data_IF_523838424401
#
_entry.id   IF_523838424401
#
_cell.length_a   1.000
_cell.length_b   1.000
_cell.length_c   1.000
_cell.angle_alpha   90.00
_cell.angle_beta   90.00
_cell.angle_gamma   90.00
#
_symmetry.space_group_name_H-M   'P 1'
#
loop_
_entity.id
_entity.type
_entity.pdbx_description
1 polymer ?
#
# COMPACT_ATOMS: atom_id res chain seq x y z
N UNK A 1 50.68 14.24 6.53
CA UNK A 1 49.75 14.29 5.47
C UNK A 1 49.27 12.87 4.43
N UNK A 2 50.21 12.60 5.05
CA UNK A 2 49.64 10.79 4.50
C UNK A 2 48.43 10.42 5.42
N UNK A 3 48.23 10.73 5.95
CA UNK A 3 46.91 9.87 7.34
C UNK A 3 45.60 10.74 6.45
N UNK A 4 46.05 11.95 6.31
CA UNK A 4 44.83 13.57 6.07
C UNK A 4 44.31 12.43 4.58
N UNK A 5 45.35 12.09 3.70
CA UNK A 5 45.10 11.78 1.79
C UNK A 5 44.35 10.56 2.11
N UNK A 6 44.47 9.24 2.82
CA UNK A 6 44.37 8.34 2.93
C UNK A 6 42.51 8.38 3.33
N UNK A 7 42.44 9.31 4.78
CA UNK A 7 41.18 9.15 5.13
C UNK A 7 40.28 9.72 3.56
N UNK A 8 40.78 11.19 3.14
CA UNK A 8 40.31 11.74 1.98
C UNK A 8 39.61 10.76 0.70
N UNK A 9 40.41 9.71 0.88
CA UNK A 9 40.26 8.46 -0.20
C UNK A 9 39.58 7.88 0.30
N UNK A 10 39.36 7.41 1.05
CA UNK A 10 38.72 6.53 2.19
C UNK A 10 37.26 7.24 2.34
N UNK A 11 36.75 8.28 2.35
CA UNK A 11 35.60 8.86 2.44
C UNK A 11 35.32 8.61 1.31
N UNK A 12 35.93 9.31 0.10
CA UNK A 12 35.57 9.97 -1.30
C UNK A 12 34.97 8.18 -1.92
N UNK A 13 35.79 7.08 -1.52
CA UNK A 13 35.26 5.74 -2.45
C UNK A 13 34.08 5.31 -1.51
N UNK A 14 33.92 5.41 0.00
CA UNK A 14 32.51 5.06 0.21
C UNK A 14 31.78 5.81 -0.17
N UNK A 15 31.91 7.37 -0.48
CA UNK A 15 30.43 8.06 -0.51
C UNK A 15 30.12 7.58 -2.36
N UNK A 16 31.17 7.24 -3.33
CA UNK A 16 31.22 6.70 -4.16
C UNK A 16 30.20 5.30 -4.25
N UNK A 17 30.83 4.46 -3.78
CA UNK A 17 30.03 3.02 -3.48
C UNK A 17 28.73 3.11 -3.06
N UNK A 18 28.34 4.10 -2.44
CA UNK A 18 27.06 4.87 -1.82
C UNK A 18 26.26 5.11 -2.80
N UNK A 19 26.73 6.10 -3.42
CA UNK A 19 26.00 6.63 -4.40
C UNK A 19 25.77 5.31 -6.09
N UNK A 20 26.76 5.00 -5.82
CA UNK A 20 26.45 3.41 -7.13
C UNK A 20 26.01 2.31 -6.03
N UNK A 21 25.10 2.05 -5.41
CA UNK A 21 24.89 1.34 -4.76
C UNK A 21 24.00 0.34 -4.99
N UNK A 22 24.22 -0.80 -5.97
CA UNK A 22 23.06 -1.38 -6.56
C UNK A 22 21.81 -2.07 -6.49
N UNK A 23 20.87 -1.63 -6.73
CA UNK A 23 19.58 -1.98 -6.15
C UNK A 23 19.04 -3.90 -5.75
N UNK A 24 19.64 -4.46 -6.52
CA UNK A 24 19.46 -5.57 -6.62
C UNK A 24 19.97 -6.08 -5.10
N UNK A 25 21.11 -4.90 -4.42
CA UNK A 25 21.60 -5.79 -3.23
C UNK A 25 20.63 -5.30 -2.29
N UNK A 26 20.96 -3.90 -1.86
CA UNK A 26 19.65 -3.66 -1.35
C UNK A 26 18.67 -4.56 -1.20
N UNK A 27 17.69 -4.90 -2.04
CA UNK A 27 16.35 -5.47 -2.55
C UNK A 27 16.72 -7.13 -1.69
N UNK A 28 18.20 -7.80 -2.26
CA UNK A 28 18.11 -8.88 -1.63
C UNK A 28 18.45 -8.84 0.17
N UNK A 29 18.94 -7.35 0.60
CA UNK A 29 19.36 -7.67 2.03
C UNK A 29 17.67 -7.09 2.84
N UNK A 30 16.88 -6.96 2.02
CA UNK A 30 15.88 -6.23 2.74
C UNK A 30 14.52 -7.80 2.96
N UNK A 31 13.74 -7.20 4.15
CA UNK A 31 13.17 -8.09 4.98
C UNK A 31 11.87 -7.34 3.66
N UNK A 32 11.55 -8.57 2.76
CA UNK A 32 10.08 -8.65 2.03
C UNK A 32 9.24 -9.07 2.27
N UNK A 33 7.99 -9.11 2.47
CA UNK A 33 7.21 -9.85 2.31
C UNK A 33 7.08 -11.33 1.07
N UNK A 34 7.00 -12.36 2.17
CA UNK A 34 6.71 -13.80 1.42
C UNK A 34 5.81 -13.77 0.17
N UNK A 35 4.93 -12.91 -0.24
CA UNK A 35 3.81 -12.89 -0.75
C UNK A 35 4.03 -11.67 -2.09
N UNK A 36 5.65 -11.25 -2.10
CA UNK A 36 5.70 -10.03 -3.15
C UNK A 36 6.78 -10.48 -3.90
N UNK A 37 6.96 -10.43 -5.04
CA UNK A 37 7.63 -11.66 -5.88
C UNK A 37 8.14 -10.21 -7.02
N UNK A 38 9.10 -10.28 -7.33
CA UNK A 38 9.48 -9.23 -8.40
C UNK A 38 10.45 -10.13 -9.73
N UNK A 39 9.94 -10.49 -10.68
CA UNK A 39 10.68 -11.12 -11.59
C UNK A 39 12.48 -10.10 -12.06
N UNK A 40 12.54 -9.06 -11.94
CA UNK A 40 13.56 -8.39 -12.14
C UNK A 40 13.92 -7.10 -11.46
N UNK A 41 15.28 -6.81 -10.97
CA UNK A 41 15.64 -5.41 -10.49
C UNK A 41 16.70 -4.87 -11.06
N UNK A 42 16.57 -3.66 -11.35
CA UNK A 42 17.43 -3.34 -11.99
C UNK A 42 17.89 -1.93 -11.60
N UNK A 43 18.70 -0.80 -11.69
CA UNK A 43 19.64 0.10 -11.26
C UNK A 43 20.16 0.19 -10.04
N UNK A 44 20.20 1.29 -9.46
CA UNK A 44 20.71 1.60 -8.04
C UNK A 44 19.56 1.92 -7.29
N UNK A 45 19.91 2.16 -6.27
CA UNK A 45 19.00 2.66 -4.23
C UNK A 45 18.55 3.82 -5.00
N UNK A 46 19.06 4.73 -5.86
CA UNK A 46 18.67 6.21 -5.96
C UNK A 46 17.58 6.48 -7.19
N UNK A 47 17.81 5.66 -8.41
CA UNK A 47 16.81 5.50 -9.93
C UNK A 47 17.41 4.13 -10.36
N UNK A 48 16.36 3.26 -9.70
CA UNK A 48 16.03 1.69 -9.81
C UNK A 48 14.31 1.54 -10.31
N UNK A 49 14.65 0.36 -11.03
CA UNK A 49 13.33 -0.17 -11.80
C UNK A 49 13.37 -1.74 -11.12
N UNK A 50 11.55 -2.20 -10.87
CA UNK A 50 11.14 -3.40 -10.18
C UNK A 50 10.29 -3.83 -11.68
N UNK A 51 10.45 -5.00 -12.47
CA UNK A 51 9.97 -5.71 -13.06
C UNK A 51 9.09 -6.62 -13.40
N UNK A 52 7.65 -6.48 -13.49
CA UNK A 52 6.70 -7.93 -13.17
C UNK A 52 6.81 -7.72 -11.72
N UNK A 53 6.32 -6.88 -10.96
CA UNK A 53 5.87 -6.84 -9.73
C UNK A 53 4.84 -7.47 -9.28
N UNK A 54 4.75 -8.57 -8.53
CA UNK A 54 3.62 -9.24 -8.12
C UNK A 54 3.21 -9.06 -6.23
N UNK A 55 2.26 -9.18 -6.16
CA UNK A 55 1.92 -8.83 -4.73
C UNK A 55 1.04 -10.37 -4.36
N UNK A 56 0.88 -10.88 -3.81
CA UNK A 56 -0.25 -11.85 -3.05
C UNK A 56 -1.17 -12.51 -4.37
N UNK A 57 -0.35 -12.68 -5.58
CA UNK A 57 -1.07 -12.78 -7.16
C UNK A 57 -1.48 -11.78 -7.36
N UNK A 58 -1.83 -10.31 -7.70
CA UNK A 58 -1.90 -8.95 -8.31
C UNK A 58 -0.85 -8.96 -8.77
N UNK A 59 -0.21 -8.77 -10.19
CA UNK A 59 0.67 -8.17 -11.09
C UNK A 59 0.27 -6.48 -11.24
N UNK A 60 1.41 -5.86 -10.32
CA UNK A 60 1.19 -4.55 -9.58
C UNK A 60 2.19 -4.15 -11.01
N UNK A 61 2.51 -4.45 -11.66
CA UNK A 61 3.48 -4.51 -13.35
C UNK A 61 4.92 -3.68 -12.94
N UNK A 62 5.41 -2.90 -13.34
CA UNK A 62 6.99 -2.34 -13.76
C UNK A 62 6.84 -1.10 -12.68
N UNK A 63 7.48 -0.76 -11.97
CA UNK A 63 7.82 0.11 -10.75
C UNK A 63 9.06 0.93 -10.87
N UNK A 64 9.19 1.93 -10.95
CA UNK A 64 9.83 2.87 -11.11
C UNK A 64 10.41 3.54 -9.16
N UNK A 65 11.67 2.97 -8.88
CA UNK A 65 11.89 3.04 -7.68
C UNK A 65 12.81 4.59 -7.52
N UNK A 66 12.55 5.39 -7.10
CA UNK A 66 13.29 6.49 -6.48
C UNK A 66 13.45 7.15 -5.06
N UNK A 67 14.78 7.14 -4.79
CA UNK A 67 14.80 8.04 -3.12
C UNK A 67 15.63 9.01 -3.20
N UNK A 68 15.08 9.93 -2.04
CA UNK A 68 15.66 11.61 -2.48
C UNK A 68 15.77 11.51 -0.64
N UNK A 69 17.42 11.80 -0.53
CA UNK A 69 17.26 12.55 1.08
C UNK A 69 16.88 13.88 1.27
N UNK A 70 16.42 14.84 0.50
CA UNK A 70 16.61 16.25 -0.12
C UNK A 70 15.13 16.43 0.16
N UNK A 71 14.09 15.76 -0.24
CA UNK A 71 12.74 15.85 -0.24
C UNK A 71 12.17 15.90 1.49
N UNK A 72 12.88 15.26 2.14
CA UNK A 72 12.49 15.11 3.71
C UNK A 72 14.14 15.52 4.71
N UNK A 73 14.71 16.14 4.94
CA UNK A 73 15.43 16.45 5.71
C UNK A 73 15.58 16.13 7.08
N UNK A 74 16.82 14.86 6.79
CA UNK A 74 17.17 13.82 7.96
C UNK A 74 16.44 12.42 7.86
N UNK A 75 15.50 12.39 6.38
CA UNK A 75 14.80 11.00 6.13
C UNK A 75 15.14 10.63 4.78
N UNK A 76 15.23 9.04 4.71
CA UNK A 76 15.68 9.09 3.14
C UNK A 76 14.06 8.46 2.78
N UNK A 77 13.48 9.11 1.63
CA UNK A 77 11.85 8.87 1.35
C UNK A 77 12.75 8.08 0.00
N UNK A 78 11.64 6.58 0.34
CA UNK A 78 11.89 5.64 -0.88
C UNK A 78 10.44 6.29 -1.52
N UNK A 79 10.61 5.88 -3.11
CA UNK A 79 9.08 6.12 -4.24
C UNK A 79 8.76 5.53 -5.17
N UNK A 80 7.92 4.62 -4.66
CA UNK A 80 7.48 3.87 -6.00
C UNK A 80 6.51 4.47 -6.65
N UNK A 81 6.68 4.13 -8.10
CA UNK A 81 5.55 4.47 -9.11
C UNK A 81 5.71 3.11 -10.04
N UNK A 82 4.35 3.60 -11.10
CA UNK A 82 4.33 3.18 -12.09
C UNK A 82 2.73 3.98 -13.28
N UNK A 83 3.19 3.41 -14.08
CA UNK A 83 2.39 4.42 -15.17
C UNK A 83 1.26 3.55 -15.81
N UNK A 84 1.26 1.76 -15.82
CA UNK A 84 0.28 1.01 -15.92
C UNK A 84 -0.12 0.17 -15.30
N UNK A 85 -0.26 0.06 -13.95
CA UNK A 85 -0.27 -0.66 -12.89
C UNK A 85 -1.42 -0.31 -12.18
N UNK A 86 -1.88 -1.38 -11.00
CA UNK A 86 -2.98 -0.91 -10.44
C UNK A 86 -2.48 -0.09 -8.70
N UNK A 87 -1.09 0.18 -9.01
CA UNK A 87 -0.31 0.87 -7.62
C UNK A 87 0.65 2.36 -8.86
N UNK A 88 -0.36 3.74 -8.24
CA UNK A 88 0.12 4.55 -9.70
C UNK A 88 1.14 5.18 -8.71
N UNK A 89 1.71 5.51 -7.23
CA UNK A 89 2.33 5.74 -6.69
C UNK A 89 2.04 5.22 -5.01
N UNK A 90 3.46 5.29 -4.45
CA UNK A 90 3.65 5.00 -3.06
C UNK A 90 4.80 6.16 -2.10
N UNK A 91 5.11 5.85 -1.07
CA UNK A 91 6.17 6.94 -0.32
C UNK A 91 6.61 6.29 0.79
N UNK A 92 7.68 5.43 0.70
CA UNK A 92 8.12 4.82 2.22
C UNK A 92 8.81 5.87 2.73
N UNK A 93 9.12 6.74 3.69
CA UNK A 93 9.84 7.74 4.74
C UNK A 93 10.83 7.01 5.43
N UNK A 94 12.21 5.83 5.27
CA UNK A 94 12.54 5.34 6.15
C UNK A 94 13.48 6.26 7.38
N UNK A 95 12.91 6.16 8.35
CA UNK A 95 13.06 6.90 9.51
C UNK A 95 13.03 5.57 10.62
N UNK A 96 13.84 6.56 11.62
CA UNK A 96 14.36 5.21 13.34
C UNK A 96 12.33 5.11 13.48
N UNK A 97 11.90 6.04 13.58
CA UNK A 97 10.49 5.80 14.56
C UNK A 97 9.32 5.26 13.48
N UNK A 98 8.69 4.24 13.40
CA UNK A 98 7.18 4.01 13.35
C UNK A 98 7.78 2.94 11.60
N UNK A 99 6.74 2.95 11.48
CA UNK A 99 7.04 2.46 9.28
C UNK A 99 5.80 3.07 9.35
N UNK A 100 6.01 4.17 8.19
CA UNK A 100 5.06 4.52 7.73
C UNK A 100 4.97 5.15 6.36
N UNK A 101 4.06 4.68 5.70
CA UNK A 101 3.44 4.83 3.86
C UNK A 101 2.82 5.59 3.92
N UNK A 102 2.80 6.72 2.71
CA UNK A 102 2.45 8.30 2.39
C UNK A 102 2.33 8.25 0.64
N UNK A 103 1.05 9.39 0.42
CA UNK A 103 0.81 9.16 -1.13
C UNK A 103 0.57 8.30 -1.54
N UNK A 104 0.09 7.26 -1.15
CA UNK A 104 -0.75 6.00 -1.96
C UNK A 104 -1.66 6.43 -2.66
N UNK A 105 -1.24 6.19 -3.82
CA UNK A 105 -2.16 6.19 -4.91
C UNK A 105 -2.44 5.10 -5.52
N UNK A 106 -3.68 3.77 -6.10
CA UNK A 106 -4.10 3.30 -6.42
C UNK A 106 -5.54 2.70 -7.08
N UNK A 107 -5.45 1.81 -7.95
CA UNK A 107 -6.73 1.88 -8.60
C UNK A 107 -6.69 0.49 -8.95
N UNK A 108 -7.42 -0.51 -8.61
CA UNK A 108 -7.46 -2.02 -8.77
C UNK A 108 -8.78 -2.27 -8.72
N UNK A 109 -9.44 -3.56 -10.03
CA UNK A 109 -10.36 -4.27 -9.82
C UNK A 109 -10.38 -4.87 -8.59
N UNK A 110 -11.81 -5.19 -7.66
CA UNK A 110 -11.30 -5.28 -6.55
C UNK A 110 -11.67 -6.94 -6.54
N UNK A 111 -12.26 -7.70 -7.92
CA UNK A 111 -11.88 -9.18 -8.03
C UNK A 111 -10.22 -9.68 -8.59
N UNK A 112 -9.69 -8.52 -8.26
CA UNK A 112 -8.20 -8.77 -8.39
C UNK A 112 -7.72 -8.88 -6.77
N UNK A 113 -7.95 -8.01 -6.38
CA UNK A 113 -7.85 -7.78 -4.39
C UNK A 113 -8.55 -9.10 -3.90
N UNK A 114 -9.62 -9.35 -4.02
CA UNK A 114 -10.57 -10.14 -3.14
C UNK A 114 -10.78 -11.63 -3.44
N UNK A 115 -10.31 -12.64 -3.67
CA UNK A 115 -11.00 -13.82 -4.40
C UNK A 115 -12.65 -13.82 -4.15
N UNK A 116 -13.31 -13.73 -5.23
CA UNK A 116 -14.96 -13.97 -5.16
C UNK A 116 -15.79 -12.75 -5.31
N UNK A 117 -14.90 -11.33 -5.26
CA UNK A 117 -15.52 -10.52 -5.36
C UNK A 117 -16.10 -10.27 -6.84
N UNK A 118 -16.79 -9.40 -7.79
CA UNK A 118 -17.59 -9.46 -8.90
C UNK A 118 -16.29 -8.24 -9.76
N UNK A 119 -16.35 -9.28 -11.09
CA UNK A 119 -15.44 -8.63 -11.67
C UNK A 119 -15.96 -7.03 -12.42
N UNK A 120 -15.13 -6.51 -12.71
CA UNK A 120 -15.81 -4.91 -13.25
C UNK A 120 -15.69 -3.93 -12.16
N UNK A 121 -16.19 -4.28 -10.64
CA UNK A 121 -16.07 -3.13 -9.77
C UNK A 121 -14.39 -3.08 -9.27
N UNK A 122 -13.98 -1.59 -9.29
CA UNK A 122 -12.93 -0.95 -9.08
C UNK A 122 -12.66 0.08 -7.92
N UNK A 123 -11.83 -0.46 -7.64
CA UNK A 123 -11.20 0.02 -5.93
C UNK A 123 -10.68 1.15 -6.17
N UNK A 124 -10.97 2.72 -5.61
CA UNK A 124 -9.78 3.60 -6.01
C UNK A 124 -9.34 3.95 -4.69
N UNK A 125 -8.26 3.94 -4.39
CA UNK A 125 -7.45 4.69 -2.90
C UNK A 125 -6.83 5.84 -3.43
N UNK A 126 -6.87 7.35 -2.49
CA UNK A 126 -5.98 8.60 -3.28
C UNK A 126 -5.60 8.98 -2.00
N UNK A 127 -4.68 9.60 -2.25
CA UNK A 127 -3.19 9.98 -1.17
C UNK A 127 -3.50 9.53 0.08
N UNK A 128 -3.34 8.37 0.27
CA UNK A 128 -3.86 7.47 1.45
C UNK A 128 -2.11 7.80 2.20
N UNK A 129 -2.22 7.74 3.26
CA UNK A 129 -1.30 7.86 4.05
C UNK A 129 -1.82 7.05 5.56
N UNK A 130 -0.47 6.09 5.99
CA UNK A 130 -0.37 5.04 7.36
C UNK A 130 0.38 5.39 8.11
N UNK A 131 0.53 5.57 9.27
CA UNK A 131 1.48 5.83 10.03
C UNK A 131 1.03 4.66 11.24
N UNK A 132 2.00 3.21 11.41
CA UNK A 132 2.54 1.92 12.40
C UNK A 132 3.21 2.81 13.44
N UNK A 133 2.47 2.30 14.51
CA UNK A 133 3.92 1.83 15.82
C UNK A 133 3.67 0.94 16.42
N UNK A 134 4.76 -0.18 16.86
CA UNK A 134 4.03 -1.48 17.14
C UNK A 134 3.42 -2.31 16.29
N UNK A 135 3.17 -2.09 15.31
CA UNK A 135 2.41 -2.88 14.32
C UNK A 135 1.36 -2.30 14.06
N UNK A 136 0.77 -1.07 15.19
CA UNK A 136 -0.46 -0.96 15.31
C UNK A 136 -1.10 0.34 14.63
N UNK A 137 -2.06 0.64 13.71
CA UNK A 137 -2.32 1.78 13.30
C UNK A 137 -2.60 2.88 14.47
N UNK A 138 -1.80 4.06 14.32
CA UNK A 138 -1.65 5.89 15.25
C UNK A 138 -2.58 6.58 14.32
N UNK A 139 -2.10 6.31 13.01
CA UNK A 139 -2.70 7.52 12.03
C UNK A 139 -3.27 6.95 10.57
N UNK A 140 -4.02 7.44 10.19
CA UNK A 140 -4.80 7.02 8.64
C UNK A 140 -5.49 8.34 8.37
N UNK A 141 -5.39 8.12 7.14
CA UNK A 141 -5.84 9.28 6.11
C UNK A 141 -5.94 9.05 4.65
N UNK A 142 -6.34 9.87 4.01
CA UNK A 142 -6.92 9.44 2.30
C UNK A 142 -8.03 9.30 2.21
N UNK A 143 -8.94 8.79 0.42
CA UNK A 143 -9.86 8.45 0.61
C UNK A 143 -9.86 6.92 -0.43
N UNK A 144 -11.16 6.14 0.15
CA UNK A 144 -11.73 4.93 -0.37
C UNK A 144 -12.85 5.46 -1.16
N UNK A 145 -12.87 4.62 -2.75
CA UNK A 145 -13.78 4.93 -3.54
C UNK A 145 -14.20 3.57 -4.01
N UNK A 146 -15.50 3.15 -3.78
CA UNK A 146 -15.61 1.42 -4.79
C UNK A 146 -16.78 2.27 -6.19
N UNK A 147 -16.41 1.84 -7.35
CA UNK A 147 -17.62 2.27 -8.31
C UNK A 147 -18.72 1.42 -8.44
N UNK A 148 -20.37 2.11 -8.54
CA UNK A 148 -21.12 1.83 -8.79
C UNK A 148 -21.29 0.75 -9.97
N UNK A 149 -21.75 -0.28 -10.13
CA UNK A 149 -22.11 -1.45 -10.82
C UNK A 149 -23.90 -1.31 -11.63
N UNK A 150 -24.35 -0.51 -11.97
CA UNK A 150 -25.81 -0.33 -12.18
C UNK A 150 -26.13 -1.27 -12.90
N UNK A 151 -25.98 -2.35 -13.77
CA UNK A 151 -26.30 -3.45 -14.16
C UNK A 151 -26.58 -4.84 -12.89
N UNK A 152 -26.20 -4.45 -11.62
CA UNK A 152 -26.23 -5.64 -10.58
C UNK A 152 -26.69 -4.53 -9.36
N UNK A 153 -27.32 -2.83 -9.79
CA UNK A 153 -28.12 -2.22 -8.53
C UNK A 153 -27.09 -2.29 -7.76
N UNK A 154 -25.73 -2.29 -7.71
CA UNK A 154 -24.85 -1.87 -6.77
C UNK A 154 -24.29 -0.41 -7.09
N UNK A 155 -24.47 0.75 -5.77
CA UNK A 155 -24.33 2.12 -5.76
C UNK A 155 -22.50 2.51 -5.63
N UNK A 156 -22.44 3.22 -5.84
CA UNK A 156 -20.94 3.75 -5.99
C UNK A 156 -20.65 3.98 -4.19
N UNK A 157 -19.75 3.99 -3.21
CA UNK A 157 -19.79 4.13 -2.30
C UNK A 157 -18.40 4.92 -2.23
N UNK A 158 -18.47 5.96 -1.46
CA UNK A 158 -16.87 6.92 -0.44
C UNK A 158 -17.01 6.61 0.71
N UNK A 159 -15.69 6.70 1.09
CA UNK A 159 -15.54 7.23 2.46
C UNK A 159 -13.75 7.67 2.95
N UNK A 160 -13.20 7.48 3.92
CA UNK A 160 -12.41 8.11 4.51
C UNK A 160 -11.36 7.20 5.35
N UNK A 161 -10.22 7.46 5.33
CA UNK A 161 -9.20 6.45 5.67
C UNK A 161 -9.10 6.59 7.08
N UNK A 162 -9.51 5.68 8.63
CA UNK A 162 -8.96 6.17 9.77
C UNK A 162 -8.41 4.88 10.17
N UNK A 163 -7.38 5.54 11.56
CA UNK A 163 -7.26 4.13 12.38
C UNK A 163 -8.49 4.34 13.76
N UNK A 164 -8.89 2.88 14.20
CA UNK A 164 -9.78 2.81 14.91
C UNK A 164 -9.72 1.53 15.48
N UNK A 165 -9.27 1.71 16.95
CA UNK A 165 -8.81 0.68 18.18
C UNK A 165 -7.36 -0.37 17.17
N UNK A 166 -5.96 0.69 16.80
CA UNK A 166 -5.46 0.07 16.14
C UNK A 166 -5.26 -0.71 14.72
N UNK A 167 -6.69 -0.79 14.00
CA UNK A 167 -6.78 -0.73 13.23
C UNK A 167 -7.17 -0.19 11.86
N UNK A 168 -6.51 -0.25 10.58
CA UNK A 168 -6.95 0.94 9.17
C UNK A 168 -8.02 0.10 9.18
N UNK A 169 -9.45 1.39 9.35
CA UNK A 169 -10.78 1.51 8.64
C UNK A 169 -10.98 2.49 7.63
N UNK A 170 -12.30 1.93 7.31
CA UNK A 170 -12.75 2.70 6.36
C UNK A 170 -13.98 3.21 6.37
N UNK A 171 -15.22 3.75 6.43
CA UNK A 171 -16.84 3.07 6.80
C UNK A 171 -17.25 4.31 5.12
N UNK A 172 -17.43 3.36 4.76
CA UNK A 172 -18.05 3.57 2.73
C UNK A 172 -19.00 3.68 2.55
N UNK A 173 -19.90 4.81 2.57
CA UNK A 173 -21.34 5.17 2.06
C UNK A 173 -21.50 5.68 0.81
N UNK A 174 -22.81 5.79 0.23
CA UNK A 174 -23.11 5.66 -0.97
C UNK A 174 -23.83 7.30 -0.65
N UNK A 175 -24.19 7.66 -2.32
CA UNK A 175 -24.22 9.41 -2.27
C UNK A 175 -25.92 9.35 -1.31
N UNK A 176 -26.91 7.74 -1.58
CA UNK A 176 -28.30 8.18 -0.90
C UNK A 176 -28.06 7.75 0.10
N UNK A 177 -26.95 7.43 0.75
CA UNK A 177 -26.84 7.51 2.39
C UNK A 177 -27.68 5.88 2.84
N UNK A 178 -28.35 5.53 2.23
CA UNK A 178 -28.86 4.29 2.18
C UNK A 178 -28.07 2.99 2.94
N UNK A 179 -27.27 3.27 1.66
CA UNK A 179 -25.93 2.11 2.07
C UNK A 179 -24.89 2.75 2.34
N UNK A 180 -24.57 1.54 3.90
CA UNK A 180 -22.92 1.82 4.36
C UNK A 180 -22.47 0.36 4.48
N UNK A 181 -20.81 0.57 4.41
CA UNK A 181 -20.18 -0.78 5.04
C UNK A 181 -18.94 -0.16 5.80
N UNK A 182 -18.47 -0.72 6.47
CA UNK A 182 -16.98 -0.65 6.91
C UNK A 182 -16.62 -1.66 6.91
N UNK A 183 -14.85 -1.46 6.45
CA UNK A 183 -14.05 -1.98 5.74
C UNK A 183 -13.09 -2.03 7.14
N UNK A 184 -12.40 -3.07 7.48
CA UNK A 184 -11.27 -2.75 8.57
C UNK A 184 -10.25 -4.08 8.15
N UNK A 185 -8.90 -3.38 8.45
CA UNK A 185 -7.76 -4.17 7.87
C UNK A 185 -6.74 -4.25 9.46
N UNK A 186 -6.18 -5.43 9.12
CA UNK A 186 -4.86 -5.92 10.67
C UNK A 186 -3.92 -4.64 10.15
N UNK A 187 -3.41 -3.82 10.77
CA UNK A 187 -2.11 -3.08 9.86
C UNK A 187 -0.96 -4.30 10.64
N UNK A 188 0.18 -3.62 9.36
CA UNK A 188 1.60 -4.50 9.70
C UNK A 188 1.45 -6.18 9.60
N UNK A 189 0.16 -6.74 9.36
CA UNK A 189 0.39 -8.39 9.38
C UNK A 189 -0.12 -8.72 7.95
N UNK A 190 1.48 -9.10 7.23
CA UNK A 190 2.15 -9.87 5.82
C UNK A 190 -0.15 -10.22 5.21
N UNK A 191 -0.59 -11.17 5.92
CA UNK A 191 -1.83 -11.89 5.87
C UNK A 191 -3.20 -10.95 6.14
N UNK A 192 -3.37 -9.47 5.98
CA UNK A 192 -4.03 -8.67 6.53
C UNK A 192 -5.02 -8.91 5.36
N UNK A 193 -5.97 -9.81 4.99
CA UNK A 193 -7.15 -9.32 4.43
C UNK A 193 -8.39 -8.08 4.91
N UNK A 194 -8.84 -7.39 3.97
CA UNK A 194 -9.79 -6.49 4.21
C UNK A 194 -11.20 -7.55 4.73
N UNK A 195 -11.35 -6.89 5.48
CA UNK A 195 -12.98 -7.92 6.12
C UNK A 195 -13.92 -6.50 6.20
N UNK A 196 -14.98 -7.30 5.76
CA UNK A 196 -16.32 -5.96 5.72
C UNK A 196 -16.94 -6.25 7.10
N UNK A 197 -16.55 -5.57 8.47
CA UNK A 197 -17.10 -5.63 9.54
C UNK A 197 -18.85 -5.44 10.31
N UNK A 198 -18.82 -3.91 9.31
CA UNK A 198 -20.30 -3.39 9.32
C UNK A 198 -21.18 -3.62 8.14
N UNK A 199 -22.31 -3.92 7.61
CA UNK A 199 -23.29 -3.62 6.82
C UNK A 199 -24.73 -3.40 7.06
N UNK A 200 -25.27 -2.17 6.42
CA UNK A 200 -26.28 -1.91 6.68
C UNK A 200 -27.07 -2.87 6.06
N UNK A 201 -28.84 -3.32 6.66
CA UNK A 201 -29.53 -4.40 6.18
C UNK A 201 -29.72 -4.16 4.28
N UNK A 202 -29.92 -3.09 3.94
CA UNK A 202 -30.09 -3.30 2.73
C UNK A 202 -28.48 -3.77 2.04
N UNK A 203 -27.92 -3.54 2.79
CA UNK A 203 -26.17 -3.54 2.45
C UNK A 203 -25.82 -5.28 2.12
N UNK A 204 -25.65 -5.96 3.63
CA UNK A 204 -26.20 -7.22 3.56
C UNK A 204 -26.38 -8.19 2.32
N UNK A 205 -27.39 -8.15 1.76
CA UNK A 205 -28.29 -8.55 0.63
C UNK A 205 -27.17 -8.55 -0.77
N UNK A 206 -26.50 -7.19 -0.95
CA UNK A 206 -25.66 -7.73 -2.14
C UNK A 206 -24.56 -7.83 -1.92
N UNK A 207 -24.23 -7.97 -0.27
CA UNK A 207 -22.44 -8.52 -0.16
C UNK A 207 -22.73 -10.07 -0.25
N UNK A 208 -23.70 -10.36 0.00
CA UNK A 208 -23.72 -12.15 0.02
C UNK A 208 -24.44 -12.70 -1.25
N UNK A 209 -24.93 -11.54 -2.38
CA UNK A 209 -25.20 -11.91 -3.70
C UNK A 209 -23.48 -11.73 -4.43
N UNK A 210 -22.75 -10.76 -3.99
CA UNK A 210 -21.35 -10.87 -4.45
C UNK A 210 -20.56 -11.94 -3.87
N UNK A 211 -20.52 -12.89 -2.73
CA UNK A 211 -19.56 -13.44 -2.59
C UNK A 211 -18.63 -13.10 -1.65
N UNK A 212 -18.75 -11.83 -1.04
CA UNK A 212 -17.88 -10.95 0.04
C UNK A 212 -18.57 -11.87 1.35
N UNK A 213 -17.29 -12.72 1.85
CA UNK A 213 -17.65 -13.22 3.52
C UNK A 213 -17.57 -11.21 4.54
N UNK A 214 -18.85 -11.73 5.01
CA UNK A 214 -19.55 -10.82 5.84
C UNK A 214 -19.03 -11.21 7.18
N UNK A 215 -17.77 -10.85 7.78
CA UNK A 215 -17.64 -11.43 9.14
C UNK A 215 -18.62 -10.44 10.40
N UNK A 216 -19.28 -10.96 11.07
CA UNK A 216 -20.01 -10.11 12.18
C UNK A 216 -18.93 -10.32 13.12
N UNK A 217 -19.18 -8.64 14.00
CA UNK A 217 -18.18 -8.39 14.99
C UNK A 217 -18.13 -9.35 16.04
N UNK A 218 -19.12 -10.39 16.35
CA UNK A 218 -19.24 -11.02 17.37
C UNK A 218 -18.48 -12.47 17.39
N UNK A 219 -17.68 -12.37 16.55
CA UNK A 219 -16.20 -13.28 16.69
C UNK A 219 -15.19 -13.05 15.92
N UNK A 220 -14.46 -12.58 16.51
CA UNK A 220 -13.09 -12.05 16.75
C UNK A 220 -12.67 -12.38 18.12
N UNK A 221 -11.77 -13.76 18.33
CA UNK A 221 -10.95 -13.96 19.19
C UNK A 221 -10.54 -12.90 19.93
#
# INVERSE_FOLDING_TARGET
MTLLRASVLLIAFAVAALCMFPLRLAWAAAETPDELYVETVRGTIWSGELSGVTWRGVTLGDLAITSSILDRPGDLVMTARSDAGPLAAASIPLSARGSVVENVTASADLAALLPGALAGVHLDIREAGITLDGGWCVAAHGEVAIDAIPAQGVPAFDGRLACRNGLIESVLASPDGLHRLTISMTAGASDADPVVTEASPATQLWLAALGIPFMSPEVAP
#
